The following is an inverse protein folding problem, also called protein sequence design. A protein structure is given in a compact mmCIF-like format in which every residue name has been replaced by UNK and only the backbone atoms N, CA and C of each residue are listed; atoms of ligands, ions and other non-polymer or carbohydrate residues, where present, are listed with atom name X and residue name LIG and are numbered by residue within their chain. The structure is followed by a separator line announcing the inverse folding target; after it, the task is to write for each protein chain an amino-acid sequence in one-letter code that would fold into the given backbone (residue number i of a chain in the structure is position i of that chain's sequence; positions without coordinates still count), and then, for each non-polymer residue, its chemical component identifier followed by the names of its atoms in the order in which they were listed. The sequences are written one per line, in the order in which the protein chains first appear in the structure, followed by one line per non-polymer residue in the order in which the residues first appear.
data_IF_006831961614
#
_entry.id   IF_006831961614
#
_cell.length_a   1.000
_cell.length_b   1.000
_cell.length_c   1.000
_cell.angle_alpha   90.00
_cell.angle_beta   90.00
_cell.angle_gamma   90.00
#
_symmetry.space_group_name_H-M   'P 1'
#
loop_
_entity.id
_entity.type
_entity.pdbx_description
1 polymer ?
#
# COMPACT_ATOMS: atom_id res chain seq x y z
N UNK A 1 27.70 -17.06 -29.91
CA UNK A 1 26.27 -16.76 -29.19
C UNK A 1 24.87 -17.11 -30.04
N UNK A 2 24.30 -18.37 -29.73
CA UNK A 2 23.20 -18.79 -30.46
C UNK A 2 21.98 -17.71 -30.35
N UNK A 3 21.65 -17.34 -31.21
CA UNK A 3 20.63 -16.27 -31.60
C UNK A 3 19.51 -16.79 -30.66
N UNK A 4 18.77 -16.46 -29.76
CA UNK A 4 17.44 -16.29 -28.89
C UNK A 4 16.39 -16.17 -29.90
N UNK A 5 15.93 -17.74 -29.49
CA UNK A 5 15.04 -18.25 -30.57
C UNK A 5 13.59 -18.08 -29.91
N UNK A 6 12.43 -17.47 -30.47
CA UNK A 6 10.86 -17.46 -30.27
C UNK A 6 10.90 -18.91 -29.21
N UNK A 7 10.83 -20.22 -29.31
CA UNK A 7 11.25 -21.02 -28.90
C UNK A 7 11.49 -21.09 -27.13
N UNK A 8 12.57 -20.11 -27.27
CA UNK A 8 13.64 -19.74 -25.94
C UNK A 8 12.98 -18.92 -24.90
N UNK A 9 11.82 -18.03 -25.79
CA UNK A 9 11.29 -16.40 -25.25
C UNK A 9 9.71 -17.25 -24.36
N UNK A 10 9.53 -17.92 -25.17
CA UNK A 10 7.89 -19.03 -24.30
C UNK A 10 7.84 -19.30 -22.86
N UNK A 11 8.84 -19.64 -22.27
CA UNK A 11 8.57 -20.26 -21.40
C UNK A 11 8.94 -19.05 -20.29
N UNK A 12 9.90 -18.02 -21.09
CA UNK A 12 10.56 -17.27 -19.63
C UNK A 12 9.00 -16.11 -19.91
N UNK A 13 8.19 -15.70 -20.92
CA UNK A 13 7.27 -14.93 -20.71
C UNK A 13 6.35 -15.73 -19.82
N UNK A 14 5.92 -17.11 -19.87
CA UNK A 14 4.97 -17.86 -18.84
C UNK A 14 5.98 -17.71 -17.17
N UNK A 15 6.87 -17.71 -17.26
CA UNK A 15 7.26 -17.34 -15.82
C UNK A 15 6.91 -16.28 -15.67
N UNK A 16 7.30 -15.37 -16.35
CA UNK A 16 6.80 -13.58 -15.82
C UNK A 16 5.19 -13.11 -15.57
N UNK A 17 4.47 -14.41 -16.40
CA UNK A 17 3.09 -14.00 -15.57
C UNK A 17 2.69 -14.15 -14.41
N UNK A 18 3.18 -14.60 -13.75
CA UNK A 18 2.90 -15.05 -12.35
C UNK A 18 3.37 -13.84 -11.47
N UNK A 19 4.73 -12.89 -11.20
CA UNK A 19 4.67 -11.49 -10.61
C UNK A 19 3.78 -10.59 -11.41
N UNK A 20 3.09 -10.62 -12.76
CA UNK A 20 2.36 -9.39 -13.33
C UNK A 20 1.01 -9.75 -12.66
N UNK A 21 0.53 -10.90 -12.37
CA UNK A 21 -0.84 -10.87 -11.56
C UNK A 21 -0.31 -10.85 -10.14
N UNK A 22 0.37 -10.80 -9.39
CA UNK A 22 0.69 -10.57 -8.61
C UNK A 22 0.84 -8.87 -8.42
N UNK A 23 1.34 -7.95 -9.50
CA UNK A 23 1.41 -6.70 -9.56
C UNK A 23 -0.02 -5.90 -9.58
N UNK A 24 -0.87 -6.59 -10.59
CA UNK A 24 -2.28 -6.38 -10.52
C UNK A 24 -3.11 -6.55 -9.35
N UNK A 25 -2.96 -7.35 -8.11
CA UNK A 25 -3.70 -7.50 -7.32
C UNK A 25 -2.99 -6.39 -5.96
N UNK A 26 -1.77 -6.08 -6.10
CA UNK A 26 -1.20 -5.28 -5.03
C UNK A 26 -1.80 -3.91 -6.03
N UNK A 27 -1.87 -3.51 -7.22
CA UNK A 27 -2.95 -2.44 -7.60
C UNK A 27 -4.14 -2.35 -6.62
N UNK A 28 -5.10 -3.22 -7.25
CA UNK A 28 -6.42 -3.39 -6.51
C UNK A 28 -5.74 -2.71 -4.78
N UNK A 29 -5.30 -3.21 -4.03
CA UNK A 29 -4.89 -3.29 -2.65
C UNK A 29 -4.10 -1.61 -2.70
N UNK A 30 -3.38 -1.05 -3.66
CA UNK A 30 -2.95 0.65 -3.76
C UNK A 30 -4.41 1.30 -3.99
N UNK A 31 -4.98 1.30 -4.44
CA UNK A 31 -6.18 1.88 -4.97
C UNK A 31 -7.26 2.04 -3.51
N UNK A 32 -7.89 0.98 -2.80
CA UNK A 32 -8.17 0.92 -1.63
C UNK A 32 -7.64 1.75 -0.95
N UNK A 33 -6.51 1.75 -0.54
CA UNK A 33 -5.44 2.80 0.52
C UNK A 33 -5.45 3.76 0.04
N UNK A 34 -5.25 4.26 -1.23
CA UNK A 34 -5.51 5.34 -1.82
C UNK A 34 -6.58 6.35 -1.54
N UNK A 35 -7.52 5.41 -1.98
CA UNK A 35 -9.49 6.45 -1.49
C UNK A 35 -9.10 6.46 -0.34
N UNK A 36 -8.85 5.57 0.39
CA UNK A 36 -9.06 5.60 2.24
C UNK A 36 -8.40 6.84 2.57
N UNK A 37 -6.75 6.90 2.17
CA UNK A 37 -6.33 8.56 2.52
C UNK A 37 -7.04 9.26 1.96
N UNK A 38 -7.58 9.26 0.94
CA UNK A 38 -8.22 10.69 0.15
C UNK A 38 -8.97 11.05 1.01
N UNK A 39 -10.14 10.14 1.61
CA UNK A 39 -11.35 10.14 2.57
C UNK A 39 -10.83 11.27 3.93
N UNK A 40 -9.74 10.59 4.02
CA UNK A 40 -8.58 11.25 5.42
C UNK A 40 -8.36 12.95 5.10
N UNK A 41 -8.03 12.84 4.11
CA UNK A 41 -7.14 13.96 3.55
C UNK A 41 -8.61 15.06 3.58
N UNK A 42 -9.75 14.67 3.09
CA UNK A 42 -10.66 15.82 2.42
C UNK A 42 -11.58 15.92 3.74
N UNK A 43 -11.26 14.90 4.66
CA UNK A 43 -12.01 15.27 6.15
C UNK A 43 -10.46 16.82 6.88
N UNK A 44 -9.52 16.09 6.81
CA UNK A 44 -9.23 16.99 7.46
C UNK A 44 -8.90 18.67 6.77
N UNK A 45 -9.44 18.96 5.28
CA UNK A 45 -9.49 19.71 4.73
C UNK A 45 -10.59 20.55 5.21
N UNK A 46 -12.00 19.49 5.25
CA UNK A 46 -13.22 20.60 5.69
C UNK A 46 -12.89 21.20 7.31
N UNK A 47 -12.49 20.24 7.76
CA UNK A 47 -11.86 20.62 9.40
C UNK A 47 -10.79 22.18 9.46
N UNK A 48 -9.75 22.01 8.68
CA UNK A 48 -9.48 23.42 8.34
C UNK A 48 -10.18 24.49 7.94
N UNK A 49 -11.22 24.29 6.63
CA UNK A 49 -11.69 25.42 6.60
C UNK A 49 -13.02 26.05 7.70
N UNK A 50 -13.45 24.77 8.65
CA UNK A 50 -13.97 24.86 10.00
C UNK A 50 -13.09 25.95 11.03
N UNK A 51 -11.77 25.85 10.39
CA UNK A 51 -11.28 26.89 11.48
C UNK A 51 -11.01 28.25 11.26
N UNK A 52 -11.56 28.88 10.12
CA UNK A 52 -11.91 30.07 9.37
C UNK A 52 -13.47 30.44 9.75
N UNK A 53 -13.49 30.92 10.99
CA UNK A 53 -14.77 31.65 11.82
C UNK A 53 -14.91 31.10 12.97
N UNK A 54 -14.45 30.45 13.76
CA UNK A 54 -14.92 30.03 14.97
C UNK A 54 -13.47 30.25 16.19
N UNK A 55 -14.39 30.40 17.46
CA UNK A 55 -13.42 30.82 18.38
C UNK A 55 -12.48 30.37 19.18
N UNK A 56 -11.53 31.26 19.60
CA UNK A 56 -10.01 30.40 20.08
C UNK A 56 -10.54 28.92 20.91
N UNK A 57 -11.52 29.00 21.63
CA UNK A 57 -11.57 27.46 22.32
C UNK A 57 -12.00 26.10 21.42
N UNK A 58 -12.71 26.67 20.50
CA UNK A 58 -13.41 25.68 19.17
C UNK A 58 -11.54 25.13 18.69
N UNK A 59 -10.43 26.84 18.26
CA UNK A 59 -9.83 26.34 17.47
C UNK A 59 -8.59 25.51 17.87
N UNK A 60 -8.47 25.05 19.49
CA UNK A 60 -7.63 24.17 20.12
C UNK A 60 -7.66 23.24 19.92
N UNK A 61 -9.18 22.74 20.15
CA UNK A 61 -10.20 21.20 19.39
C UNK A 61 -10.23 20.75 17.97
N UNK A 62 -10.17 22.00 17.46
CA UNK A 62 -10.08 21.33 15.69
C UNK A 62 -8.89 21.03 15.67
N UNK A 63 -7.64 21.81 16.08
CA UNK A 63 -6.16 21.68 15.77
C UNK A 63 -5.68 20.28 16.66
N UNK A 64 -6.27 20.13 17.47
CA UNK A 64 -5.99 18.81 17.99
C UNK A 64 -6.16 17.48 16.99
N UNK A 65 -7.17 17.70 17.08
CA UNK A 65 -8.20 16.54 15.73
C UNK A 65 -7.56 16.69 15.07
N UNK A 66 -6.80 17.82 13.88
CA UNK A 66 -6.03 17.65 13.02
C UNK A 66 -4.76 17.15 13.10
N UNK A 67 -4.01 17.11 14.52
CA UNK A 67 -2.73 16.51 14.65
C UNK A 67 -2.72 14.83 14.44
N UNK A 68 -4.06 14.08 15.42
CA UNK A 68 -4.85 13.44 15.72
C UNK A 68 -4.68 12.59 14.23
N UNK A 69 -5.33 13.01 13.37
CA UNK A 69 -5.51 12.74 12.00
C UNK A 69 -4.46 12.82 10.94
N UNK A 70 -3.43 13.85 10.86
CA UNK A 70 -2.41 13.25 10.50
C UNK A 70 -1.58 12.51 10.77
N UNK A 71 -1.05 12.77 12.06
CA UNK A 71 -0.52 11.30 12.64
C UNK A 71 -0.81 9.74 12.09
N UNK A 72 -2.33 9.75 11.83
CA UNK A 72 -2.98 8.61 11.34
C UNK A 72 -2.79 8.27 9.70
N UNK A 73 -2.56 9.69 9.27
CA UNK A 73 -2.35 9.54 7.83
C UNK A 73 -1.30 8.74 7.36
N UNK A 74 0.11 8.94 8.54
CA UNK A 74 1.20 8.53 7.96
C UNK A 74 1.21 6.71 8.29
N UNK A 75 0.67 6.69 8.82
CA UNK A 75 0.54 4.97 8.89
C UNK A 75 0.21 4.63 7.29
N UNK A 76 -1.16 5.10 6.94
CA UNK A 76 -1.38 4.73 5.60
C UNK A 76 -0.45 4.82 4.80
N UNK A 77 0.30 6.54 4.92
CA UNK A 77 1.15 6.52 3.73
C UNK A 77 2.71 5.46 3.77
N UNK A 78 3.16 4.85 4.85
CA UNK A 78 3.90 4.18 5.21
C UNK A 78 3.34 2.63 4.56
N UNK A 79 2.39 2.47 4.79
CA UNK A 79 1.73 0.80 4.25
C UNK A 79 2.01 1.19 2.87
N UNK A 80 1.47 2.65 2.00
CA UNK A 80 1.58 2.51 0.44
C UNK A 80 2.75 2.53 -0.06
N UNK A 81 4.13 3.27 0.60
CA UNK A 81 4.86 2.96 0.26
C UNK A 81 5.61 1.63 0.12
N UNK A 82 5.27 1.08 1.12
CA UNK A 82 6.12 -0.51 1.18
C UNK A 82 5.15 -1.37 0.09
N UNK A 83 4.03 -0.89 -0.29
CA UNK A 83 3.37 -1.69 -1.48
C UNK A 83 3.89 -1.32 -2.17
N UNK A 84 4.17 -0.05 -2.87
CA UNK A 84 4.67 0.55 -4.12
C UNK A 84 5.88 -0.03 -4.17
N UNK A 85 6.91 -0.24 -2.93
CA UNK A 85 8.71 -0.86 -2.94
C UNK A 85 8.00 -2.29 -3.70
N UNK A 86 7.49 -2.95 -2.74
CA UNK A 86 6.79 -4.74 -3.10
C UNK A 86 6.21 -4.72 -4.71
N UNK A 87 5.92 -3.58 -5.71
CA UNK A 87 5.73 -3.32 -6.90
C UNK A 87 6.48 -3.05 -7.59
N UNK A 88 7.37 -2.34 -7.21
CA UNK A 88 8.86 -2.00 -7.95
C UNK A 88 9.58 -3.33 -7.85
N UNK A 89 9.96 -3.74 -6.90
CA UNK A 89 10.66 -4.89 -7.02
C UNK A 89 10.03 -6.28 -7.75
N UNK A 90 8.91 -6.28 -7.76
CA UNK A 90 8.21 -7.19 -8.21
C UNK A 90 8.94 -6.99 -10.38
N UNK A 91 8.55 -5.64 -10.64
CA UNK A 91 9.12 -5.30 -11.57
C UNK A 91 10.67 -5.51 -12.03
N UNK A 92 11.57 -5.40 -11.19
CA UNK A 92 12.89 -5.51 -11.32
C UNK A 92 12.63 -7.13 -11.00
N UNK A 93 11.93 -7.75 -10.92
CA UNK A 93 12.38 -9.31 -11.04
C UNK A 93 11.76 -9.88 -12.29
N UNK A 94 10.87 -9.18 -12.89
CA UNK A 94 10.62 -9.39 -14.55
C UNK A 94 11.67 -9.03 -14.96
N UNK A 95 12.37 -7.31 -14.99
CA UNK A 95 13.99 -7.43 -15.58
C UNK A 95 14.65 -8.41 -15.50
N UNK A 96 14.84 -8.81 -14.10
CA UNK A 96 16.17 -9.59 -13.96
C UNK A 96 15.79 -11.10 -14.71
N UNK A 97 14.59 -11.47 -14.74
CA UNK A 97 14.23 -12.88 -15.75
C UNK A 97 14.55 -12.90 -17.03
N UNK A 98 14.02 -11.82 -17.45
CA UNK A 98 14.62 -10.95 -19.22
C UNK A 98 16.25 -10.93 -19.36
N UNK A 99 16.58 -10.31 -18.67
CA UNK A 99 18.03 -10.43 -18.76
C UNK A 99 19.13 -11.47 -18.23
N UNK A 100 18.81 -12.19 -17.64
CA UNK A 100 19.26 -13.79 -16.91
C UNK A 100 18.77 -14.18 -17.95
N UNK A 101 17.91 -14.47 -18.89
CA UNK A 101 17.78 -15.08 -20.32
C UNK A 101 18.75 -14.65 -21.14
N UNK A 102 18.68 -13.02 -21.76
CA UNK A 102 19.29 -12.87 -22.32
C UNK A 102 21.15 -12.97 -22.74
N UNK A 103 21.63 -12.84 -21.75
CA UNK A 103 22.85 -13.08 -21.25
C UNK A 103 23.45 -14.16 -20.91
N UNK A 104 22.69 -15.36 -20.61
CA UNK A 104 23.03 -16.47 -20.12
C UNK A 104 23.47 -16.12 -18.45
N UNK A 105 23.16 -15.71 -17.22
CA UNK A 105 23.81 -14.52 -16.41
C UNK A 105 23.43 -15.65 -15.33
N UNK A 106 24.18 -16.43 -14.18
CA UNK A 106 23.56 -17.04 -13.46
C UNK A 106 22.66 -15.79 -11.87
N UNK A 107 21.82 -15.51 -12.56
CA UNK A 107 20.77 -14.42 -11.75
C UNK A 107 19.61 -15.16 -10.75
N UNK A 108 20.01 -16.60 -11.02
CA UNK A 108 18.80 -17.22 -9.92
C UNK A 108 18.73 -16.58 -8.92
N UNK A 109 19.82 -16.58 -7.93
CA UNK A 109 20.05 -16.07 -6.38
C UNK A 109 19.29 -15.10 -6.24
N UNK A 110 20.27 -14.08 -7.25
CA UNK A 110 19.37 -12.73 -7.01
C UNK A 110 17.82 -12.26 -7.05
N UNK A 111 17.28 -12.97 -8.15
CA UNK A 111 15.86 -13.38 -8.34
C UNK A 111 14.71 -13.59 -6.98
N UNK A 112 15.79 -14.82 -6.69
CA UNK A 112 15.08 -15.24 -5.04
C UNK A 112 15.45 -14.35 -4.13
N UNK A 113 15.83 -13.42 -3.79
CA UNK A 113 16.58 -12.56 -3.24
C UNK A 113 15.49 -11.46 -3.25
N UNK A 114 15.33 -11.00 -4.64
CA UNK A 114 14.52 -9.69 -5.58
C UNK A 114 13.07 -10.35 -4.62
N UNK A 115 12.44 -11.67 -4.75
CA UNK A 115 11.04 -12.18 -5.16
C UNK A 115 10.65 -11.82 -3.43
N UNK A 116 11.64 -13.26 -3.07
CA UNK A 116 11.45 -12.83 -0.98
C UNK A 116 11.65 -11.39 -0.04
N UNK A 117 12.10 -10.47 -0.63
CA UNK A 117 12.28 -8.70 -0.73
C UNK A 117 10.76 -8.41 -0.81
N UNK A 118 10.54 -9.16 -2.36
CA UNK A 118 9.13 -8.16 -2.64
C UNK A 118 7.35 -8.71 -1.68
N UNK A 119 7.83 -9.83 -1.53
CA UNK A 119 6.31 -10.46 -0.41
C UNK A 119 7.33 -10.39 0.96
N UNK A 120 7.88 -10.39 1.32
CA UNK A 120 8.06 -9.27 2.55
C UNK A 120 7.37 -7.53 2.72
N UNK A 121 7.75 -7.27 1.66
CA UNK A 121 7.50 -6.22 1.78
C UNK A 121 6.01 -5.37 1.44
N UNK A 122 5.31 -6.61 0.76
CA UNK A 122 3.70 -6.65 0.38
C UNK A 122 3.19 -6.96 1.71
N UNK A 123 3.83 -7.89 2.74
CA UNK A 123 3.00 -8.48 4.14
C UNK A 123 3.68 -7.47 4.92
N UNK A 124 4.15 -6.65 5.29
CA UNK A 124 4.42 -5.40 6.04
C UNK A 124 3.70 -4.79 5.61
N UNK A 125 3.15 -3.90 3.80
CA UNK A 125 1.99 -3.25 3.37
C UNK A 125 0.91 -4.12 4.08
N UNK A 126 0.56 -5.03 3.86
CA UNK A 126 -0.73 -5.70 4.66
C UNK A 126 -1.33 -5.07 6.07
N UNK A 127 -0.15 -5.92 6.99
CA UNK A 127 0.17 -5.75 8.03
C UNK A 127 -0.28 -4.16 8.45
N UNK A 128 0.88 -3.27 8.16
CA UNK A 128 0.19 -1.57 8.34
C UNK A 128 -1.30 -1.06 7.97
N UNK A 129 -1.67 -1.77 6.63
CA UNK A 129 -3.39 -1.55 6.39
C UNK A 129 -4.25 -2.15 7.26
N UNK A 130 -4.16 -3.18 7.66
CA UNK A 130 -4.47 -3.89 8.26
C UNK A 130 -4.87 -3.14 10.00
N UNK A 131 -3.61 -2.96 10.42
CA UNK A 131 -3.60 -1.88 11.29
C UNK A 131 -4.39 -0.92 11.34
N UNK A 132 -4.54 0.04 9.88
CA UNK A 132 -5.16 1.16 10.22
C UNK A 132 -6.59 0.90 10.38
N UNK A 133 -7.23 -0.24 9.19
CA UNK A 133 -8.39 -0.54 9.75
C UNK A 133 -9.20 -0.62 10.87
N UNK A 134 -8.16 -1.33 11.73
CA UNK A 134 -8.79 -1.67 13.15
C UNK A 134 -8.47 -0.70 14.14
N UNK A 135 -7.70 0.44 13.82
CA UNK A 135 -7.58 1.75 14.07
C UNK A 135 -9.03 2.26 14.31
N UNK A 136 -9.11 2.57 12.76
CA UNK A 136 -10.64 3.47 12.06
C UNK A 136 -11.50 2.77 12.84
N UNK A 137 -12.07 1.47 12.88
CA UNK A 137 -13.30 0.87 13.26
C UNK A 137 -13.29 1.13 14.75
N UNK A 138 -11.91 1.25 15.63
CA UNK A 138 -11.69 1.11 17.20
C UNK A 138 -12.00 3.00 17.04
N UNK A 139 -12.06 3.78 16.46
CA UNK A 139 -12.55 5.30 16.41
C UNK A 139 -14.05 5.31 16.21
N UNK A 140 -14.46 4.66 15.21
CA UNK A 140 -16.10 4.51 14.89
C UNK A 140 -16.27 4.13 16.23
N UNK A 141 -16.35 3.02 16.47
CA UNK A 141 -17.44 2.49 17.72
C UNK A 141 -17.11 3.20 19.04
N UNK A 142 -16.21 4.82 19.50
CA UNK A 142 -15.84 5.26 20.30
C UNK A 142 -16.96 7.04 19.87
N UNK A 143 -16.99 6.91 18.74
CA UNK A 143 -18.40 8.33 17.89
C UNK A 143 -19.39 7.60 18.67
N UNK A 144 -19.73 6.04 18.52
CA UNK A 144 -21.56 5.67 18.87
C UNK A 144 -22.00 5.96 20.09
N UNK A 145 -22.97 6.94 20.11
CA UNK A 145 -23.87 6.88 21.18
C UNK A 145 -24.18 5.69 22.19
N UNK A 146 -24.26 5.38 23.39
CA UNK A 146 -24.46 4.57 24.13
C UNK A 146 -26.10 3.60 24.35
N UNK A 147 -26.84 4.29 23.18
CA UNK A 147 -28.24 3.73 23.32
C UNK A 147 -27.58 2.58 21.96
N UNK A 148 -26.95 2.38 21.55
CA UNK A 148 -26.37 1.75 20.00
C UNK A 148 -25.62 0.15 21.09
N UNK A 149 -25.14 -0.19 21.70
CA UNK A 149 -24.07 -0.97 22.61
C UNK A 149 -24.59 -1.77 22.49
N UNK A 150 -26.44 -2.32 22.78
CA UNK A 150 -26.95 -3.18 23.39
C UNK A 150 -27.63 -4.01 22.11
N UNK A 151 -27.45 -4.11 20.65
CA UNK A 151 -28.11 -4.75 20.06
C UNK A 151 -27.38 -5.63 19.17
N UNK A 152 -26.32 -6.02 19.44
CA UNK A 152 -25.57 -6.82 18.96
C UNK A 152 -25.17 -8.15 19.67
#
# INVERSE_FOLDING_TARGET
MNPMTLTDLIPILQLSVSPVILISGIGLILLSMTNRLGRVIDRARLLEQSLHGSPDTDRRRILAELRILSSRGSIVRAAIALAVLSVLLAVFLIFGLFLGALFGLPVVTALVVLFVLCMLCLVAALGLFLWDINLSLKALWLELPPESRGMV
#
